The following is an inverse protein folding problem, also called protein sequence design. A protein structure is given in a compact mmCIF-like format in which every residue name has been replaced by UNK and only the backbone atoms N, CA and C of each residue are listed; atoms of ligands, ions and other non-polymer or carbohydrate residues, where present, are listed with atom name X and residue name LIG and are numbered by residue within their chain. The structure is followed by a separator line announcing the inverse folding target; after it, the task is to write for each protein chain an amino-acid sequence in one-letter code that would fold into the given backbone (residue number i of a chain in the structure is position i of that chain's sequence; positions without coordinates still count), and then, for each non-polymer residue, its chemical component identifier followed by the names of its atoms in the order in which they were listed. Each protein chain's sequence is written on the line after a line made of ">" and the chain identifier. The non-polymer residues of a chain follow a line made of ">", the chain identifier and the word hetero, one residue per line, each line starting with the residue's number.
data_IF_085943512952
#
_entry.id   IF_085943512952
#
_cell.length_a   1.000
_cell.length_b   1.000
_cell.length_c   1.000
_cell.angle_alpha   90.00
_cell.angle_beta   90.00
_cell.angle_gamma   90.00
#
_symmetry.space_group_name_H-M   'P 1'
#
loop_
_entity.id
_entity.type
_entity.pdbx_description
1 polymer ?
#
# COMPACT_ATOMS: atom_id res chain seq x y z
N UNK A 1 -63.77 -45.04 -49.02
CA UNK A 1 -62.77 -45.50 -47.51
C UNK A 1 -64.18 -46.57 -46.86
N UNK A 2 -63.33 -47.57 -46.80
CA UNK A 2 -64.30 -48.55 -46.19
C UNK A 2 -65.19 -48.29 -44.84
N UNK A 3 -65.94 -48.76 -44.51
CA UNK A 3 -65.71 -48.82 -42.58
C UNK A 3 -65.51 -49.12 -41.71
N UNK A 4 -64.66 -50.18 -42.09
CA UNK A 4 -63.81 -50.99 -41.35
C UNK A 4 -62.08 -50.38 -41.51
N UNK A 5 -61.84 -49.34 -42.34
CA UNK A 5 -61.03 -48.39 -42.25
C UNK A 5 -60.80 -47.22 -42.02
N UNK A 6 -62.03 -46.85 -41.53
CA UNK A 6 -62.30 -45.71 -40.56
C UNK A 6 -62.20 -46.25 -39.29
N UNK A 7 -62.73 -47.36 -39.04
CA UNK A 7 -62.47 -47.89 -37.04
C UNK A 7 -60.90 -47.93 -37.60
N UNK A 8 -60.20 -48.78 -38.00
CA UNK A 8 -59.36 -48.60 -37.36
C UNK A 8 -58.25 -47.80 -37.61
N UNK A 9 -58.30 -46.96 -38.00
CA UNK A 9 -57.69 -45.59 -37.77
C UNK A 9 -58.34 -44.85 -36.44
N UNK A 10 -59.33 -44.60 -36.47
CA UNK A 10 -59.65 -44.46 -34.65
C UNK A 10 -59.62 -44.68 -33.52
N UNK A 11 -59.36 -46.35 -33.76
CA UNK A 11 -58.98 -46.67 -32.85
C UNK A 11 -57.03 -46.49 -32.72
N UNK A 12 -56.59 -46.47 -33.80
CA UNK A 12 -55.10 -45.84 -33.90
C UNK A 12 -54.90 -44.58 -33.52
N UNK A 13 -55.62 -43.48 -33.69
CA UNK A 13 -55.51 -42.49 -33.51
C UNK A 13 -56.18 -42.38 -31.40
N UNK A 14 -57.49 -43.18 -31.12
CA UNK A 14 -57.26 -43.38 -29.56
C UNK A 14 -55.86 -43.75 -29.16
N UNK A 15 -55.60 -44.59 -29.57
CA UNK A 15 -54.32 -45.49 -28.96
C UNK A 15 -52.96 -44.28 -28.26
N UNK A 16 -52.89 -43.44 -30.03
CA UNK A 16 -51.91 -42.46 -29.61
C UNK A 16 -52.11 -41.37 -29.15
N UNK A 17 -53.69 -40.55 -28.85
CA UNK A 17 -54.23 -40.19 -27.78
C UNK A 17 -53.67 -40.35 -26.27
N UNK A 18 -54.09 -41.32 -25.95
CA UNK A 18 -54.05 -41.78 -24.82
C UNK A 18 -52.13 -41.88 -24.07
N UNK A 19 -51.91 -42.32 -25.42
CA UNK A 19 -49.95 -42.50 -24.91
C UNK A 19 -49.60 -40.96 -25.18
N UNK A 20 -50.06 -40.34 -25.69
CA UNK A 20 -49.66 -38.75 -25.75
C UNK A 20 -50.06 -37.94 -24.57
N UNK A 21 -51.20 -38.26 -23.90
CA UNK A 21 -51.79 -37.94 -22.62
C UNK A 21 -50.65 -38.42 -21.06
N UNK A 22 -50.62 -39.63 -21.31
CA UNK A 22 -49.55 -40.20 -20.29
C UNK A 22 -48.19 -39.55 -20.44
N UNK A 23 -47.60 -39.04 -21.62
CA UNK A 23 -46.56 -38.80 -22.02
C UNK A 23 -46.42 -37.57 -21.58
N UNK A 24 -47.48 -36.66 -21.58
CA UNK A 24 -47.41 -35.02 -21.06
C UNK A 24 -47.67 -35.54 -19.98
N UNK A 25 -48.30 -36.20 -19.00
CA UNK A 25 -48.34 -36.32 -17.53
C UNK A 25 -47.36 -36.49 -17.26
N UNK A 26 -46.61 -37.27 -17.34
CA UNK A 26 -45.32 -37.83 -17.15
C UNK A 26 -43.96 -36.65 -17.17
N UNK A 27 -44.19 -35.83 -18.07
CA UNK A 27 -43.47 -34.67 -18.41
C UNK A 27 -43.72 -33.73 -17.75
N UNK A 28 -44.96 -32.86 -17.46
CA UNK A 28 -45.73 -31.97 -16.27
C UNK A 28 -44.90 -32.44 -14.96
N UNK A 29 -45.25 -33.50 -14.61
CA UNK A 29 -44.47 -34.19 -13.63
C UNK A 29 -43.44 -33.85 -13.08
N UNK A 30 -42.46 -34.73 -14.08
CA UNK A 30 -40.56 -34.53 -14.02
C UNK A 30 -40.54 -33.05 -14.35
N UNK A 31 -41.39 -32.69 -14.85
CA UNK A 31 -41.00 -30.44 -15.27
C UNK A 31 -41.18 -29.98 -13.95
N UNK A 32 -42.50 -29.86 -12.92
CA UNK A 32 -42.69 -29.79 -11.91
C UNK A 32 -41.70 -30.20 -10.78
N UNK A 33 -40.75 -31.12 -10.99
CA UNK A 33 -40.19 -31.73 -9.90
C UNK A 33 -38.60 -31.22 -10.06
N UNK A 34 -38.18 -30.51 -11.36
CA UNK A 34 -37.04 -30.22 -11.81
C UNK A 34 -37.18 -28.96 -11.48
N UNK A 35 -38.26 -27.86 -10.92
CA UNK A 35 -38.24 -26.60 -11.29
C UNK A 35 -38.71 -26.67 -9.65
N UNK A 36 -38.91 -27.32 -8.84
CA UNK A 36 -38.71 -27.19 -7.20
C UNK A 36 -37.34 -27.47 -7.36
N UNK A 37 -36.70 -28.64 -7.30
CA UNK A 37 -35.45 -29.12 -7.03
C UNK A 37 -34.36 -27.86 -7.37
N UNK A 38 -34.70 -26.70 -8.90
CA UNK A 38 -33.66 -25.71 -9.14
C UNK A 38 -34.07 -24.57 -8.29
N UNK A 39 -34.93 -24.41 -7.80
CA UNK A 39 -35.63 -23.32 -7.21
C UNK A 39 -35.25 -23.39 -5.47
N UNK A 40 -35.48 -24.51 -5.44
CA UNK A 40 -34.65 -25.17 -3.58
C UNK A 40 -32.77 -24.79 -3.81
N UNK A 41 -32.28 -25.09 -5.43
CA UNK A 41 -30.84 -25.40 -4.76
C UNK A 41 -30.14 -23.72 -5.25
N UNK A 42 -31.07 -23.03 -6.09
CA UNK A 42 -30.80 -21.91 -5.80
C UNK A 42 -30.91 -21.21 -5.27
N UNK A 43 -32.16 -20.80 -4.36
CA UNK A 43 -32.37 -20.85 -3.07
C UNK A 43 -31.47 -20.75 -2.13
N UNK A 44 -30.77 -21.95 -1.82
CA UNK A 44 -29.81 -22.68 -0.94
C UNK A 44 -28.29 -21.52 -1.22
N UNK A 45 -27.92 -21.75 -2.53
CA UNK A 45 -27.20 -20.92 -2.71
C UNK A 45 -27.06 -19.42 -2.78
N UNK A 46 -28.23 -18.67 -2.45
CA UNK A 46 -28.42 -17.06 -2.82
C UNK A 46 -28.25 -17.15 -1.43
N UNK A 47 -28.58 -17.77 -0.87
CA UNK A 47 -28.78 -17.63 0.92
C UNK A 47 -26.95 -17.19 1.39
N UNK A 48 -26.64 -18.76 1.25
CA UNK A 48 -25.17 -18.79 1.12
C UNK A 48 -24.52 -17.63 0.93
N UNK A 49 -24.36 -17.09 -0.50
CA UNK A 49 -23.85 -15.88 -1.11
C UNK A 49 -24.34 -14.93 -0.46
N UNK A 50 -25.38 -14.68 0.21
CA UNK A 50 -25.76 -13.54 1.05
C UNK A 50 -24.92 -13.58 2.48
N UNK A 51 -25.59 -14.81 2.97
CA UNK A 51 -24.28 -14.57 4.06
C UNK A 51 -22.93 -14.70 4.27
N UNK A 52 -21.99 -15.10 2.86
CA UNK A 52 -20.67 -14.65 2.87
C UNK A 52 -20.63 -13.19 2.69
N UNK A 53 -21.47 -12.33 1.83
CA UNK A 53 -21.11 -11.08 1.61
C UNK A 53 -21.32 -10.22 2.57
N UNK A 54 -22.22 -10.42 3.72
CA UNK A 54 -22.51 -10.05 4.90
C UNK A 54 -21.26 -10.03 5.53
N UNK A 55 -20.82 -11.56 5.84
CA UNK A 55 -19.86 -11.42 6.61
C UNK A 55 -18.60 -11.13 6.24
N UNK A 56 -17.88 -10.33 4.82
CA UNK A 56 -17.22 -9.71 3.88
C UNK A 56 -17.09 -8.02 4.45
N UNK A 57 -18.58 -7.67 4.48
CA UNK A 57 -18.92 -6.42 4.36
C UNK A 57 -18.65 -6.12 6.20
N UNK A 58 -18.47 -6.96 7.05
CA UNK A 58 -18.55 -6.78 7.95
C UNK A 58 -16.83 -6.77 8.78
N UNK A 59 -16.16 -7.46 7.86
CA UNK A 59 -14.80 -7.79 7.75
C UNK A 59 -13.99 -6.55 7.23
N UNK A 60 -14.42 -5.67 6.01
CA UNK A 60 -13.90 -4.84 5.97
C UNK A 60 -14.14 -3.52 6.24
N UNK A 61 -15.47 -3.41 7.11
CA UNK A 61 -16.04 -2.26 8.09
C UNK A 61 -14.87 -2.24 9.00
N UNK A 62 -14.99 -3.62 9.75
CA UNK A 62 -13.60 -3.85 10.97
C UNK A 62 -12.23 -3.51 10.53
N UNK A 63 -11.76 -3.78 9.09
CA UNK A 63 -10.57 -3.44 8.81
C UNK A 63 -10.16 -2.03 8.68
N UNK A 64 -11.35 -1.64 8.07
CA UNK A 64 -11.17 0.49 7.56
C UNK A 64 -11.22 0.85 8.71
N UNK A 65 -12.27 0.32 10.10
CA UNK A 65 -12.20 0.91 11.34
C UNK A 65 -10.94 1.41 12.24
N UNK A 66 -10.26 -0.23 11.51
CA UNK A 66 -8.69 -0.24 12.40
C UNK A 66 -7.94 0.73 11.79
N UNK A 67 -7.85 0.68 10.59
CA UNK A 67 -7.15 1.73 9.41
C UNK A 67 -7.08 2.95 9.97
N UNK A 68 -8.04 3.77 9.83
CA UNK A 68 -8.86 5.05 10.22
C UNK A 68 -8.25 5.32 12.00
N UNK A 69 -8.25 4.53 12.67
CA UNK A 69 -7.66 4.46 14.37
C UNK A 69 -6.17 4.62 14.45
N UNK A 70 -5.43 3.91 13.07
CA UNK A 70 -4.10 4.27 13.26
C UNK A 70 -3.78 5.68 12.26
N UNK A 71 -5.11 6.22 12.12
CA UNK A 71 -4.95 8.10 11.23
C UNK A 71 -4.57 7.46 9.83
N UNK A 72 -4.24 6.07 9.33
CA UNK A 72 -4.61 5.93 7.42
C UNK A 72 -5.83 6.91 7.25
N UNK A 73 -5.54 7.37 6.26
CA UNK A 73 -6.31 8.33 4.67
C UNK A 73 -7.41 7.14 3.82
N UNK A 74 -8.17 7.07 4.21
CA UNK A 74 -9.01 5.88 3.19
C UNK A 74 -9.75 6.70 1.90
N UNK A 75 -9.87 6.17 0.65
CA UNK A 75 -10.69 6.72 0.06
C UNK A 75 -11.87 6.54 0.07
N UNK A 76 -12.39 7.66 0.05
CA UNK A 76 -14.05 7.99 0.22
C UNK A 76 -15.30 7.41 -0.54
N UNK A 77 -14.65 6.54 -2.00
CA UNK A 77 -15.03 6.10 -2.81
C UNK A 77 -15.20 4.87 -2.39
N UNK A 78 -14.30 3.97 -1.54
CA UNK A 78 -14.12 3.27 -1.18
C UNK A 78 -14.76 2.82 0.29
N UNK A 79 -15.34 3.79 0.86
CA UNK A 79 -15.83 3.80 2.49
C UNK A 79 -17.59 4.06 2.56
N UNK A 80 -17.81 2.63 2.97
CA UNK A 80 -19.31 2.33 3.68
C UNK A 80 -19.08 3.05 5.36
N UNK A 81 -19.36 4.49 5.14
CA UNK A 81 -19.39 5.06 6.73
C UNK A 81 -20.12 4.49 7.77
N UNK A 82 -21.83 4.08 7.42
CA UNK A 82 -22.96 4.12 8.06
C UNK A 82 -22.01 2.29 8.53
N UNK A 83 -21.48 2.03 8.43
CA UNK A 83 -20.87 0.75 8.65
C UNK A 83 -19.46 0.69 9.54
N UNK A 84 -18.86 1.96 9.64
CA UNK A 84 -17.71 2.14 11.07
C UNK A 84 -17.81 1.92 11.66
N UNK A 85 -17.13 1.93 12.83
CA UNK A 85 -17.17 1.98 14.01
C UNK A 85 -15.81 2.19 14.54
N UNK A 86 -15.91 3.73 14.78
CA UNK A 86 -14.69 4.78 14.59
C UNK A 86 -14.93 5.57 16.31
N UNK A 87 -13.77 5.89 16.69
CA UNK A 87 -13.55 6.91 17.84
C UNK A 87 -14.41 8.06 17.60
N UNK A 88 -15.20 8.38 18.44
CA UNK A 88 -16.48 9.95 18.00
C UNK A 88 -17.38 9.69 17.17
N UNK A 89 -17.78 8.85 16.24
CA UNK A 89 -18.49 8.34 15.64
C UNK A 89 -18.54 8.74 14.23
N UNK A 90 -17.80 9.72 13.74
CA UNK A 90 -17.65 10.66 12.73
C UNK A 90 -16.33 10.03 11.91
N UNK A 91 -16.35 10.29 10.95
CA UNK A 91 -15.29 10.72 9.98
C UNK A 91 -15.12 12.17 9.60
N UNK A 92 -13.97 12.63 8.94
CA UNK A 92 -13.71 14.50 8.36
C UNK A 92 -13.40 13.93 7.06
N UNK A 93 -14.09 14.38 6.10
CA UNK A 93 -14.10 14.28 4.37
C UNK A 93 -13.25 15.32 4.04
N UNK A 94 -11.96 15.09 3.74
CA UNK A 94 -11.05 16.18 3.03
C UNK A 94 -10.77 16.08 1.71
N UNK A 95 -10.08 16.92 0.82
CA UNK A 95 -9.68 16.78 -0.79
C UNK A 95 -8.08 16.53 -0.89
N UNK A 96 -7.43 16.14 -1.49
CA UNK A 96 -6.27 15.81 -2.04
C UNK A 96 -6.18 16.25 -3.46
N UNK A 97 -4.65 16.11 -4.23
CA UNK A 97 -4.61 16.39 -5.53
C UNK A 97 -5.28 14.66 -6.25
N UNK A 98 -5.22 14.07 -5.82
CA UNK A 98 -5.95 12.65 -6.50
C UNK A 98 -7.34 12.51 -6.37
N UNK A 99 -8.03 12.71 -5.57
CA UNK A 99 -9.50 12.59 -4.66
C UNK A 99 -9.97 12.81 -3.53
N UNK A 100 -11.21 12.49 -3.23
CA UNK A 100 -11.70 12.85 -1.77
C UNK A 100 -11.27 11.65 -0.79
N UNK A 101 -11.08 12.21 0.30
CA UNK A 101 -10.26 10.96 1.40
C UNK A 101 -11.12 11.12 2.45
N UNK A 102 -10.87 10.50 3.41
CA UNK A 102 -12.07 10.27 5.04
C UNK A 102 -10.97 9.38 5.83
N UNK A 103 -10.93 10.63 7.08
CA UNK A 103 -9.78 10.37 7.84
C UNK A 103 -10.69 10.40 9.27
N UNK A 104 -10.05 10.26 10.77
CA UNK A 104 -10.63 10.63 11.72
C UNK A 104 -10.51 12.11 12.41
N UNK A 105 -11.89 12.91 13.05
CA UNK A 105 -11.79 14.48 13.27
C UNK A 105 -10.32 14.85 14.17
N UNK A 106 -10.01 15.56 14.10
CA UNK A 106 -8.49 16.18 15.09
C UNK A 106 -7.26 15.24 14.89
N UNK A 107 -7.16 13.92 14.10
CA UNK A 107 -5.69 13.46 13.38
C UNK A 107 -5.63 14.23 11.88
N UNK A 108 -4.64 15.19 12.75
CA UNK A 108 -3.94 15.89 11.74
C UNK A 108 -3.58 15.15 10.71
N UNK A 109 -3.54 15.50 9.51
CA UNK A 109 -2.38 15.53 8.30
C UNK A 109 -1.47 15.33 8.89
N UNK A 110 -0.76 14.26 9.36
CA UNK A 110 0.36 14.46 10.32
C UNK A 110 2.04 14.59 8.79
N UNK A 111 1.57 14.78 7.49
CA UNK A 111 2.39 15.34 6.66
C UNK A 111 2.79 16.80 6.12
N UNK A 112 1.36 17.22 6.06
CA UNK A 112 1.21 19.00 5.36
C UNK A 112 1.85 18.38 4.13
N UNK A 113 1.45 17.20 3.03
CA UNK A 113 1.80 17.01 2.06
C UNK A 113 0.72 16.39 1.08
N UNK A 114 0.05 17.20 0.17
CA UNK A 114 -0.67 16.86 -0.92
C UNK A 114 0.07 15.12 -1.69
N UNK A 115 -0.54 14.37 -1.16
CA UNK A 115 -0.01 13.00 -1.42
C UNK A 115 -1.49 12.05 -1.12
N UNK A 116 -1.26 11.31 -2.10
CA UNK A 116 -2.64 10.35 -2.43
C UNK A 116 -3.02 9.53 -1.34
N UNK A 117 -1.91 8.71 -0.38
CA UNK A 117 -2.32 8.07 0.70
C UNK A 117 -1.77 8.21 1.66
N UNK A 118 -1.52 8.67 2.69
CA UNK A 118 -1.23 8.78 3.70
C UNK A 118 -1.11 7.53 4.96
N UNK A 119 0.03 6.91 4.52
CA UNK A 119 0.14 5.37 5.40
C UNK A 119 0.24 5.98 6.85
N UNK A 120 -0.22 5.23 7.77
CA UNK A 120 -0.35 4.59 9.20
C UNK A 120 0.94 5.05 9.72
N UNK A 121 1.08 5.61 10.43
CA UNK A 121 2.12 5.61 11.58
C UNK A 121 3.05 4.30 11.74
N UNK A 122 2.53 3.62 11.67
CA UNK A 122 2.92 1.82 11.83
C UNK A 122 4.12 1.38 10.42
N UNK A 123 3.39 1.66 9.55
CA UNK A 123 3.78 1.64 7.98
C UNK A 123 4.75 2.23 7.61
N UNK A 124 5.32 3.33 8.17
CA UNK A 124 6.67 4.09 8.07
C UNK A 124 7.94 3.19 8.31
N UNK A 125 9.07 3.63 8.15
CA UNK A 125 10.73 3.05 8.49
C UNK A 125 10.72 3.67 9.90
N UNK A 126 11.27 3.63 10.55
CA UNK A 126 12.08 3.77 11.41
C UNK A 126 12.27 5.28 11.68
N UNK A 127 13.27 5.79 11.08
CA UNK A 127 13.67 6.92 10.49
C UNK A 127 12.58 7.84 10.07
N UNK A 128 11.33 7.71 9.43
CA UNK A 128 10.63 8.23 9.13
C UNK A 128 9.68 7.91 10.20
N UNK A 129 9.23 7.26 10.73
CA UNK A 129 8.04 8.22 12.29
C UNK A 129 9.23 8.95 13.23
N UNK A 130 10.25 8.88 13.14
CA UNK A 130 11.19 10.16 14.11
C UNK A 130 11.57 10.72 13.23
N UNK A 131 11.57 11.18 12.11
CA UNK A 131 11.34 12.14 11.58
C UNK A 131 9.79 13.20 12.01
N UNK A 132 8.84 12.53 12.52
CA UNK A 132 7.89 13.32 12.82
C UNK A 132 7.66 13.78 14.45
N UNK A 133 8.47 13.35 15.09
CA UNK A 133 8.56 13.93 16.36
C UNK A 133 9.23 15.30 16.48
N UNK A 134 8.80 16.00 17.92
CA UNK A 134 9.23 17.50 18.13
C UNK A 134 10.68 17.45 18.03
N UNK A 135 11.17 18.35 17.85
CA UNK A 135 12.52 18.51 18.55
C UNK A 135 12.74 18.58 19.74
N UNK A 136 12.26 18.80 20.42
CA UNK A 136 12.23 17.93 22.23
C UNK A 136 11.74 16.79 22.38
N UNK A 137 11.23 16.04 21.75
CA UNK A 137 11.16 14.59 21.89
C UNK A 137 12.56 14.05 21.33
N UNK A 138 12.66 14.34 20.18
CA UNK A 138 13.70 14.09 19.26
C UNK A 138 14.97 14.28 19.75
N UNK A 139 14.89 15.23 20.86
CA UNK A 139 16.29 15.42 21.87
C UNK A 139 16.62 14.86 22.74
N UNK A 140 15.70 14.00 23.39
CA UNK A 140 15.91 12.74 23.86
C UNK A 140 16.58 11.03 23.56
N UNK A 141 16.81 11.37 21.87
CA UNK A 141 17.39 10.32 21.40
C UNK A 141 18.84 10.48 21.34
N UNK A 142 19.61 9.34 21.31
CA UNK A 142 21.02 9.50 21.22
C UNK A 142 21.42 10.64 20.09
N UNK A 143 22.47 10.93 19.93
CA UNK A 143 23.03 11.96 19.23
C UNK A 143 23.27 11.80 17.80
N UNK A 144 23.31 10.32 17.12
CA UNK A 144 23.82 9.67 15.87
C UNK A 144 22.24 9.33 15.41
N UNK A 145 21.19 9.19 16.19
CA UNK A 145 20.07 8.69 15.65
C UNK A 145 19.05 10.03 15.17
N UNK A 146 19.24 11.29 16.26
CA UNK A 146 18.97 12.75 15.75
C UNK A 146 19.58 12.94 14.24
N UNK A 147 20.69 13.20 14.32
CA UNK A 147 21.32 13.41 13.44
C UNK A 147 21.36 12.33 12.20
N UNK A 148 20.78 11.02 11.81
CA UNK A 148 20.51 10.51 10.55
C UNK A 148 18.81 11.14 10.50
N UNK A 149 17.90 11.21 11.54
CA UNK A 149 16.65 12.20 11.16
C UNK A 149 17.00 13.10 10.58
N UNK A 150 17.83 14.19 10.99
CA UNK A 150 18.09 15.71 10.22
C UNK A 150 18.46 14.90 8.34
N UNK A 151 19.61 14.05 8.49
CA UNK A 151 19.84 13.86 7.01
C UNK A 151 19.40 13.20 6.42
N UNK A 152 17.96 12.32 7.28
CA UNK A 152 17.00 11.89 6.06
C UNK A 152 16.06 12.57 6.13
N UNK A 153 16.16 14.04 6.69
CA UNK A 153 14.81 15.14 6.27
C UNK A 153 15.66 15.85 5.33
N UNK A 154 17.26 16.11 5.18
CA UNK A 154 17.57 16.72 3.82
C UNK A 154 17.15 15.90 2.74
N UNK A 155 17.16 14.45 2.37
CA UNK A 155 17.16 13.68 1.13
C UNK A 155 15.75 14.42 0.73
N UNK A 156 14.53 14.58 1.42
CA UNK A 156 13.69 14.71 1.47
C UNK A 156 13.43 16.42 0.49
N UNK A 157 14.32 17.28 1.63
CA UNK A 157 14.19 18.53 0.61
C UNK A 157 15.12 18.76 -0.61
N UNK A 158 14.11 19.20 -2.03
CA UNK A 158 14.82 19.10 -2.92
C UNK A 158 15.32 20.91 -3.07
N UNK A 159 15.22 21.14 -2.30
CA UNK A 159 15.45 22.86 -2.28
C UNK A 159 16.44 23.04 -1.00
N UNK A 160 17.11 21.90 -0.59
CA UNK A 160 18.67 22.12 0.63
C UNK A 160 19.29 22.64 0.04
N UNK A 161 20.10 23.40 0.01
CA UNK A 161 21.81 23.49 -0.30
C UNK A 161 22.80 23.80 1.33
N UNK A 162 23.62 23.21 1.02
CA UNK A 162 24.08 22.25 0.50
C UNK A 162 23.27 20.47 1.06
N UNK A 163 23.29 20.05 -0.22
CA UNK A 163 23.00 18.66 0.12
C UNK A 163 23.59 17.39 0.32
N UNK A 164 22.91 17.04 0.97
CA UNK A 164 24.06 15.84 1.95
C UNK A 164 23.85 14.30 0.53
N UNK A 165 22.62 14.10 0.06
CA UNK A 165 22.64 13.27 -1.16
C UNK A 165 22.61 13.71 -2.23
N UNK A 166 23.69 12.50 -2.38
CA UNK A 166 24.08 12.66 -3.81
C UNK A 166 23.09 12.29 -4.80
N UNK A 167 22.51 12.39 -5.84
CA UNK A 167 22.05 11.64 -7.31
C UNK A 167 22.89 10.39 -7.53
N UNK A 168 22.36 9.70 -7.53
CA UNK A 168 23.27 8.21 -8.05
C UNK A 168 22.79 8.04 -9.61
N UNK A 169 23.56 6.70 -9.94
CA UNK A 169 23.45 6.50 -11.40
C UNK A 169 22.90 5.26 -11.71
N UNK A 170 22.54 4.20 -12.43
CA UNK A 170 22.10 2.55 -12.57
C UNK A 170 20.54 2.62 -11.51
N UNK A 171 21.27 1.49 -10.96
CA UNK A 171 21.38 0.78 -9.39
C UNK A 171 21.16 1.61 -8.12
N UNK A 172 21.78 2.65 -8.26
CA UNK A 172 21.74 3.37 -7.08
C UNK A 172 21.16 4.52 -7.00
N UNK A 173 19.62 4.90 -6.18
CA UNK A 173 18.94 6.23 -6.70
C UNK A 173 19.96 7.35 -6.27
N UNK A 174 20.21 7.36 -4.86
CA UNK A 174 20.86 8.34 -3.86
C UNK A 174 21.98 8.06 -3.06
N UNK A 175 22.98 8.29 -2.68
CA UNK A 175 23.77 8.12 -2.09
C UNK A 175 24.50 9.03 -1.09
N UNK A 176 25.16 9.25 0.09
CA UNK A 176 25.87 9.93 0.95
C UNK A 176 26.97 9.29 1.12
N UNK A 177 27.92 10.01 0.97
CA UNK A 177 29.22 9.83 1.60
C UNK A 177 30.09 10.37 2.56
N UNK A 178 30.62 9.77 3.56
CA UNK A 178 30.79 9.55 5.06
C UNK A 178 31.50 10.71 5.17
N UNK A 179 32.49 11.08 4.38
CA UNK A 179 33.20 12.83 4.08
C UNK A 179 32.84 13.89 3.82
N UNK A 180 31.92 13.51 3.39
CA UNK A 180 30.54 15.04 3.13
C UNK A 180 29.92 15.21 4.39
N UNK A 181 29.20 13.96 5.44
CA UNK A 181 28.63 14.36 6.49
C UNK A 181 29.57 14.50 7.45
N UNK A 182 30.88 13.64 7.61
CA UNK A 182 31.52 14.65 8.78
C UNK A 182 31.89 15.79 8.65
N UNK A 183 32.14 16.38 6.93
CA UNK A 183 32.38 17.93 6.91
C UNK A 183 30.87 18.78 7.61
N UNK A 184 29.75 18.05 6.73
CA UNK A 184 28.35 18.99 7.35
C UNK A 184 28.47 18.76 9.06
N UNK A 185 28.28 17.97 9.89
CA UNK A 185 28.04 17.34 11.13
C UNK A 185 29.36 18.58 11.72
N UNK A 186 30.77 19.48 11.55
CA UNK A 186 31.24 20.08 11.84
C UNK A 186 30.91 21.51 11.03
N UNK A 187 30.29 21.33 10.01
CA UNK A 187 29.39 22.86 10.23
C UNK A 187 28.06 23.23 11.34
N UNK A 188 27.77 22.30 11.06
CA UNK A 188 26.46 21.86 11.99
C UNK A 188 27.10 22.24 13.42
N UNK A 189 27.46 21.42 13.93
CA UNK A 189 28.33 21.53 15.22
C UNK A 189 29.37 22.57 15.73
N UNK A 190 29.23 23.75 16.20
CA UNK A 190 30.22 24.52 16.37
C UNK A 190 31.12 23.98 17.48
N UNK A 191 32.58 23.64 17.24
CA UNK A 191 33.89 23.66 17.89
C UNK A 191 34.21 21.97 18.23
N UNK A 192 33.29 21.02 17.09
CA UNK A 192 33.67 19.52 17.08
C UNK A 192 35.07 19.15 16.02
N UNK A 193 35.71 18.26 17.09
CA UNK A 193 37.53 18.16 16.37
C UNK A 193 37.32 17.14 15.29
N UNK A 194 38.14 17.05 13.94
CA UNK A 194 37.64 16.60 12.85
C UNK A 194 37.61 14.84 13.41
N UNK A 195 38.26 14.45 14.34
CA UNK A 195 38.12 13.36 14.12
C UNK A 195 36.71 12.68 14.84
N UNK A 196 36.62 13.16 15.72
CA UNK A 196 35.29 13.59 16.52
C UNK A 196 33.86 13.12 15.13
N UNK A 197 34.10 14.19 14.45
CA UNK A 197 33.26 14.50 13.50
C UNK A 197 32.87 13.34 12.53
N UNK A 198 34.05 12.38 12.03
CA UNK A 198 34.46 11.59 11.45
C UNK A 198 33.60 10.16 12.19
N UNK A 199 33.86 10.09 13.38
CA UNK A 199 33.19 8.68 14.47
C UNK A 199 31.87 9.22 14.03
N UNK A 200 31.52 10.36 14.62
CA UNK A 200 30.00 10.42 14.54
C UNK A 200 29.16 10.68 12.98
N UNK A 201 29.78 10.70 12.14
CA UNK A 201 29.71 10.10 10.55
C UNK A 201 29.62 8.74 10.56
N UNK A 202 30.20 8.20 11.05
CA UNK A 202 30.20 6.43 10.89
C UNK A 202 28.93 5.92 12.02
N UNK A 203 28.85 6.53 12.96
CA UNK A 203 27.40 5.95 14.18
C UNK A 203 26.41 6.51 13.64
N UNK A 204 26.22 7.43 12.83
CA UNK A 204 25.15 8.45 12.06
C UNK A 204 24.90 7.45 11.17
N UNK A 205 26.05 7.13 9.99
CA UNK A 205 25.30 6.03 9.21
C UNK A 205 25.10 4.61 9.80
N UNK A 206 25.57 4.28 10.86
CA UNK A 206 25.12 2.95 11.58
C UNK A 206 23.47 3.08 11.91
N UNK A 207 23.37 4.46 12.56
CA UNK A 207 22.01 4.74 12.50
C UNK A 207 21.19 4.81 12.08
N UNK A 208 21.41 5.03 10.50
CA UNK A 208 20.30 5.26 9.27
C UNK A 208 20.40 3.67 8.49
N UNK A 209 21.06 3.18 8.44
CA UNK A 209 21.10 1.59 8.32
C UNK A 209 20.24 0.81 9.00
N UNK A 210 20.23 0.83 10.39
CA UNK A 210 19.23 0.62 11.48
C UNK A 210 17.88 0.88 11.00
N UNK A 211 17.83 2.02 11.49
CA UNK A 211 16.41 2.67 10.79
C UNK A 211 15.61 2.84 9.81
N UNK A 212 16.19 2.09 8.42
CA UNK A 212 15.52 2.22 7.40
C UNK A 212 15.61 0.83 6.98
N UNK A 213 15.87 -0.30 8.22
CA UNK A 213 15.09 -1.70 7.59
C UNK A 213 15.38 -2.55 6.77
N UNK A 214 16.64 -1.77 7.01
CA UNK A 214 17.24 -2.91 5.36
C UNK A 214 17.52 -2.36 3.84
N UNK A 215 16.44 -1.11 4.02
CA UNK A 215 16.19 -0.17 2.62
C UNK A 215 17.47 0.54 2.28
N UNK A 216 18.36 0.52 2.77
CA UNK A 216 19.73 1.50 2.61
C UNK A 216 20.60 0.22 2.64
N UNK A 217 22.04 -0.12 2.00
CA UNK A 217 23.69 -0.87 2.67
C UNK A 217 24.73 0.29 2.57
N UNK A 218 25.46 0.06 3.44
CA UNK A 218 26.78 0.76 2.93
C UNK A 218 27.66 -0.06 2.79
N UNK A 219 28.61 0.60 1.76
CA UNK A 219 30.06 0.39 0.87
C UNK A 219 30.98 0.89 1.10
N UNK A 220 32.31 0.21 0.95
CA UNK A 220 34.05 0.88 0.37
C UNK A 220 34.09 1.26 -0.91
N UNK A 221 34.16 2.62 -0.97
CA UNK A 221 34.60 2.82 -2.45
C UNK A 221 36.12 3.59 -2.08
N UNK A 222 36.71 3.52 -3.25
CA UNK A 222 38.03 4.07 -3.31
C UNK A 222 37.87 5.77 -3.75
N UNK A 223 38.22 6.51 -3.15
CA UNK A 223 38.38 7.95 -3.06
C UNK A 223 39.66 8.35 -3.47
N UNK A 224 39.74 9.81 -4.94
CA UNK A 224 41.05 10.14 -4.68
C UNK A 224 40.97 11.08 -4.10
N UNK A 225 41.76 11.63 -3.30
CA UNK A 225 41.99 13.20 -3.64
C UNK A 225 42.96 13.88 -2.90
N UNK A 226 43.82 14.91 -3.43
CA UNK A 226 44.94 15.52 -3.39
C UNK A 226 46.47 14.30 -3.16
N UNK A 227 46.08 13.59 -4.28
CA UNK A 227 46.93 12.91 -4.86
C UNK A 227 46.92 11.18 -4.30
N UNK A 228 46.15 11.31 -2.75
CA UNK A 228 45.51 9.91 -1.71
C UNK A 228 44.94 9.34 -2.34
N UNK A 229 44.85 8.10 -2.30
CA UNK A 229 44.17 7.31 -2.51
C UNK A 229 43.77 6.86 -0.74
N UNK A 230 42.39 7.02 -0.70
CA UNK A 230 41.17 5.95 0.76
C UNK A 230 39.85 5.14 0.22
N UNK A 231 40.04 4.81 1.07
CA UNK A 231 38.86 4.33 0.95
C UNK A 231 38.03 5.07 1.79
N UNK A 232 36.20 5.69 1.35
CA UNK A 232 35.40 5.88 1.43
C UNK A 232 34.43 5.17 2.16
N UNK A 233 33.69 5.19 3.08
CA UNK A 233 32.35 4.58 3.06
C UNK A 233 31.35 5.64 2.59
N UNK A 234 30.38 4.99 2.38
CA UNK A 234 29.24 5.46 1.47
C UNK A 234 27.58 4.51 2.35
N UNK A 235 27.07 5.53 2.74
CA UNK A 235 25.71 4.83 2.57
C UNK A 235 24.95 5.08 1.08
N UNK A 236 23.67 3.42 0.68
CA UNK A 236 23.20 3.65 -0.61
C UNK A 236 22.05 3.62 -0.77
N UNK A 237 21.38 4.22 -1.17
CA UNK A 237 20.19 3.58 -1.38
C UNK A 237 19.68 3.35 -2.68
N UNK A 238 19.43 1.96 -2.76
CA UNK A 238 19.40 1.38 -4.11
C UNK A 238 18.10 2.16 -4.84
N UNK A 239 18.04 1.83 -6.69
CA UNK A 239 17.16 2.57 -7.23
C UNK A 239 16.00 1.44 -7.11
N UNK A 240 15.73 0.58 -6.39
CA UNK A 240 14.22 -0.61 -6.36
C UNK A 240 14.38 -0.70 -4.84
N UNK A 241 14.91 0.05 -3.87
CA UNK A 241 14.17 -0.01 -2.95
C UNK A 241 13.03 0.50 -2.57
N UNK A 242 12.12 0.02 -1.96
CA UNK A 242 10.70 0.28 -1.60
C UNK A 242 10.75 0.95 0.10
N UNK A 243 10.20 2.28 -0.59
CA UNK A 243 10.43 3.29 0.68
C UNK A 243 8.98 3.45 1.05
N UNK A 244 8.04 3.39 2.21
CA UNK A 244 6.50 3.95 2.43
C UNK A 244 6.50 5.66 2.21
N UNK A 245 5.09 5.45 1.07
CA UNK A 245 4.72 6.82 0.75
C UNK A 245 5.79 7.79 -0.39
N UNK A 246 6.98 7.00 -0.52
CA UNK A 246 7.34 7.44 -1.83
C UNK A 246 7.17 6.93 -3.03
N UNK A 247 6.28 7.63 -4.36
CA UNK A 247 6.01 7.09 -5.26
C UNK A 247 7.18 7.18 -6.29
N UNK A 248 7.60 5.91 -6.66
CA UNK A 248 8.33 5.82 -7.88
C UNK A 248 8.21 6.33 -8.92
N UNK A 249 9.33 7.43 -9.20
CA UNK A 249 9.13 7.93 -11.14
C UNK A 249 9.51 7.16 -11.83
N UNK A 250 8.50 6.87 -12.60
CA UNK A 250 8.96 6.33 -14.32
C UNK A 250 10.09 6.30 -14.41
N UNK A 251 10.84 5.70 -14.51
CA UNK A 251 12.28 5.79 -15.41
C UNK A 251 11.70 5.54 -16.51
N UNK A 252 12.32 6.78 -16.64
CA UNK A 252 12.00 7.16 -18.54
C UNK A 252 13.66 6.16 -19.01
N UNK A 253 13.22 5.51 -19.72
CA UNK A 253 14.29 4.98 -21.00
C UNK A 253 14.97 5.29 -21.18
N UNK A 254 15.84 6.40 -21.30
CA UNK A 254 16.81 7.38 -22.90
C UNK A 254 16.93 6.39 -23.70
N UNK A 255 16.51 6.21 -24.59
CA UNK A 255 16.27 5.73 -26.34
C UNK A 255 17.59 6.63 -26.20
N UNK A 256 18.64 5.60 -25.88
CA UNK A 256 20.04 5.34 -27.01
C UNK A 256 19.67 5.84 -28.37
N UNK A 257 19.97 6.71 -29.16
CA UNK A 257 20.48 7.09 -30.11
C UNK A 257 21.30 6.45 -31.23
N UNK A 258 21.38 5.66 -32.40
CA UNK A 258 21.75 4.81 -32.77
C UNK A 258 22.16 5.94 -34.36
#
# INVERSE_FOLDING_TARGET
>A
MDHDELITTLHRLEDRIDTLEDENRRLRDAYTELREQVTDDVGRRVTALGKKTAANQTRIAELQSRELEKGAHLDAEHVYEPSLVVDGGRVERFEKDDGTYVRLPGRQDALTRGGTTTLAHADLLPVQQLTRLDDDMLASEPRPVRLAVDVWRDRLDDQAAPRLWQRGSGRVHQYLDAGELATWIRVEERGVSKSYAQKLASRTIDALLELTNGRTYDELRNHRKDGLRYKERRLVLPADASIPGERRAPQTAAVDGE
#
